data_IF_397804049257
#
_entry.id   IF_397804049257
#
_cell.length_a   1.000
_cell.length_b   1.000
_cell.length_c   1.000
_cell.angle_alpha   90.00
_cell.angle_beta   90.00
_cell.angle_gamma   90.00
#
_symmetry.space_group_name_H-M   'P 1'
#
loop_
_entity.id
_entity.type
_entity.pdbx_description
1 polymer ?
#
# COMPACT_ATOMS: atom_id res chain seq x y z
N UNK A 1 54.21 39.76 43.51
CA UNK A 1 53.32 39.58 44.52
C UNK A 1 52.34 38.89 44.35
N UNK A 2 52.28 37.97 45.44
CA UNK A 2 51.49 36.45 44.74
C UNK A 2 49.99 36.37 44.34
N UNK A 3 50.15 35.06 43.33
CA UNK A 3 49.01 34.73 42.69
C UNK A 3 47.17 34.95 43.25
N UNK A 4 46.49 33.74 42.70
CA UNK A 4 45.87 33.77 41.93
C UNK A 4 44.01 34.22 41.66
N UNK A 5 43.36 34.19 41.01
CA UNK A 5 42.12 33.70 40.58
C UNK A 5 41.93 33.29 39.53
N UNK A 6 41.13 31.38 39.16
CA UNK A 6 40.45 31.00 38.64
C UNK A 6 38.91 31.21 38.92
N UNK A 7 38.25 31.58 37.67
CA UNK A 7 36.45 30.94 37.69
C UNK A 7 35.98 31.69 36.36
N UNK A 8 35.86 30.97 35.48
CA UNK A 8 34.25 31.37 34.58
C UNK A 8 34.51 30.93 32.91
N UNK A 9 34.53 28.95 33.02
CA UNK A 9 33.88 27.93 32.27
C UNK A 9 32.66 27.71 32.51
N UNK A 10 31.83 27.95 31.30
CA UNK A 10 30.51 26.74 31.28
C UNK A 10 29.19 27.30 31.80
N UNK A 11 28.44 28.56 30.74
CA UNK A 11 27.11 28.88 30.54
C UNK A 11 26.84 29.06 29.38
N UNK A 12 26.41 27.34 28.56
CA UNK A 12 25.70 27.96 27.65
C UNK A 12 25.39 26.46 26.96
N UNK A 13 24.55 25.93 26.84
CA UNK A 13 23.82 25.01 26.04
C UNK A 13 22.45 24.49 27.08
N UNK A 14 21.67 24.91 27.56
CA UNK A 14 20.24 24.80 28.28
C UNK A 14 19.18 24.96 26.64
N UNK A 15 19.76 24.17 25.67
CA UNK A 15 18.79 24.03 24.18
C UNK A 15 17.71 23.14 24.65
N UNK A 16 16.59 24.09 24.29
CA UNK A 16 15.44 23.15 24.30
C UNK A 16 14.93 21.58 24.63
N UNK A 17 14.59 21.01 25.67
CA UNK A 17 13.88 20.13 26.23
C UNK A 17 12.39 19.94 26.10
N UNK A 18 11.68 21.10 25.61
CA UNK A 18 10.36 20.72 25.47
C UNK A 18 10.19 20.39 24.45
N UNK A 19 10.24 20.27 23.00
CA UNK A 19 10.23 19.90 21.97
C UNK A 19 10.29 18.31 22.00
N UNK A 20 10.73 17.62 23.04
CA UNK A 20 11.22 16.36 23.18
C UNK A 20 9.82 15.06 23.43
N UNK A 21 8.82 15.76 24.02
CA UNK A 21 7.79 14.65 23.91
C UNK A 21 6.78 14.54 23.37
N UNK A 22 7.30 15.33 21.96
CA UNK A 22 6.69 14.37 20.48
C UNK A 22 7.30 13.78 19.89
N UNK A 23 8.49 13.73 20.35
CA UNK A 23 9.54 11.99 19.41
C UNK A 23 9.78 11.43 20.73
N UNK A 24 8.86 11.42 21.91
CA UNK A 24 9.71 10.34 22.85
C UNK A 24 9.40 8.89 22.28
N UNK A 25 9.83 7.98 21.86
CA UNK A 25 10.14 6.49 21.31
C UNK A 25 9.45 5.77 22.70
N UNK A 26 8.10 5.06 22.62
CA UNK A 26 7.47 4.69 23.16
C UNK A 26 7.01 5.66 24.87
N UNK A 27 5.85 6.03 24.79
CA UNK A 27 5.04 6.84 25.76
C UNK A 27 4.64 6.26 26.27
N UNK A 28 3.75 4.69 26.42
CA UNK A 28 3.36 4.23 27.29
C UNK A 28 4.21 3.21 27.61
N UNK A 29 5.01 2.81 28.12
CA UNK A 29 6.07 1.64 28.28
C UNK A 29 7.16 2.03 29.53
N UNK A 30 6.84 1.68 30.61
CA UNK A 30 7.52 2.05 31.83
C UNK A 30 9.23 1.70 31.45
N UNK A 31 9.77 2.89 31.92
CA UNK A 31 10.78 2.79 32.25
C UNK A 31 11.69 3.26 33.02
N UNK A 32 12.66 2.45 33.34
CA UNK A 32 13.57 2.04 35.07
C UNK A 32 14.66 2.60 34.71
N UNK A 33 15.45 3.95 35.27
CA UNK A 33 16.29 4.37 34.60
C UNK A 33 17.64 4.23 35.82
N UNK A 34 18.63 4.31 35.41
CA UNK A 34 20.17 3.39 36.59
C UNK A 34 20.33 2.18 36.20
N UNK A 35 19.50 1.52 35.35
CA UNK A 35 19.78 -0.12 34.94
C UNK A 35 21.05 -0.47 33.99
N UNK A 36 21.57 -1.46 34.17
CA UNK A 36 22.42 -1.94 32.73
C UNK A 36 21.82 -1.88 31.58
N UNK A 37 20.27 -2.39 31.61
CA UNK A 37 19.72 -2.32 30.72
C UNK A 37 19.09 -0.45 30.16
N UNK A 38 18.96 0.31 31.06
CA UNK A 38 19.33 1.71 30.72
C UNK A 38 20.51 2.07 29.77
N UNK A 39 21.48 2.04 30.51
CA UNK A 39 22.97 2.45 29.97
C UNK A 39 23.02 2.01 28.66
N UNK A 40 22.50 0.61 28.19
CA UNK A 40 22.58 0.32 26.70
C UNK A 40 21.40 0.87 25.87
N UNK A 41 20.51 1.52 26.45
CA UNK A 41 19.55 2.36 25.90
C UNK A 41 20.25 4.02 25.66
N UNK A 42 21.08 4.13 26.97
CA UNK A 42 21.50 5.42 26.70
C UNK A 42 22.71 4.81 25.14
N UNK A 43 23.51 3.90 25.30
CA UNK A 43 24.02 3.94 24.25
C UNK A 43 23.77 3.83 22.67
N UNK A 44 22.33 3.71 22.79
CA UNK A 44 21.42 3.75 21.56
C UNK A 44 21.23 4.99 21.14
N UNK A 45 20.63 5.81 21.95
CA UNK A 45 20.45 7.38 22.09
C UNK A 45 21.84 8.00 21.78
N UNK A 46 22.78 7.63 22.13
CA UNK A 46 24.43 8.36 21.99
C UNK A 46 25.16 7.69 20.98
N UNK A 47 24.58 7.00 20.18
CA UNK A 47 25.15 6.51 19.02
C UNK A 47 25.78 8.02 18.08
N UNK A 48 26.62 7.89 17.10
CA UNK A 48 26.59 8.84 16.17
C UNK A 48 26.26 8.79 14.71
N UNK A 49 26.30 7.88 14.35
CA UNK A 49 25.42 7.29 13.30
C UNK A 49 24.36 6.36 13.40
N UNK A 50 23.68 5.89 12.40
CA UNK A 50 22.66 5.00 11.80
C UNK A 50 23.37 3.23 12.59
N UNK A 51 24.49 3.73 11.84
CA UNK A 51 25.13 1.66 11.76
C UNK A 51 25.56 1.55 13.17
N UNK A 52 26.29 3.08 14.21
CA UNK A 52 26.56 2.59 15.28
C UNK A 52 25.28 2.17 16.28
N UNK A 53 23.64 3.19 15.99
CA UNK A 53 22.28 3.34 16.38
C UNK A 53 22.18 1.57 16.40
N UNK A 54 22.15 0.70 15.38
CA UNK A 54 22.03 -0.72 14.62
C UNK A 54 22.83 -1.84 16.02
N UNK A 55 24.04 -1.66 15.83
CA UNK A 55 25.32 -2.51 16.70
C UNK A 55 24.75 -1.94 18.12
N UNK A 56 24.29 -0.96 18.55
CA UNK A 56 23.91 -0.70 20.26
C UNK A 56 22.74 -1.34 20.29
N UNK A 57 21.56 -1.85 19.53
CA UNK A 57 20.61 -2.13 19.47
C UNK A 57 20.78 -3.98 19.36
N UNK A 58 21.29 -4.01 18.74
CA UNK A 58 22.41 -5.65 18.86
C UNK A 58 22.51 -5.86 19.86
N UNK A 59 23.42 -4.89 20.70
CA UNK A 59 24.39 -5.48 22.26
C UNK A 59 22.38 -5.93 22.80
N UNK A 60 21.86 -4.72 23.15
CA UNK A 60 20.56 -4.46 23.98
C UNK A 60 19.79 -5.64 23.36
N UNK A 61 19.15 -6.19 22.48
CA UNK A 61 18.55 -7.39 22.32
C UNK A 61 19.07 -8.75 22.27
N UNK A 62 20.56 -8.77 22.53
CA UNK A 62 21.59 -9.61 22.85
C UNK A 62 21.21 -9.79 24.43
N UNK A 63 20.90 -8.91 24.90
CA UNK A 63 21.47 -8.83 26.82
C UNK A 63 20.09 -9.17 27.37
N UNK A 64 19.12 -8.40 26.75
CA UNK A 64 17.65 -7.96 27.08
C UNK A 64 16.59 -8.70 26.50
N UNK A 65 17.06 -9.87 25.38
CA UNK A 65 15.94 -10.27 24.19
C UNK A 65 14.28 -10.95 25.18
N UNK A 66 14.34 -10.92 26.48
CA UNK A 66 12.92 -11.09 27.16
C UNK A 66 12.77 -9.40 27.61
N UNK A 67 12.88 -8.49 27.76
CA UNK A 67 12.54 -7.43 28.15
C UNK A 67 11.52 -7.19 28.38
N UNK A 68 10.57 -6.56 28.92
CA UNK A 68 9.22 -6.05 28.66
C UNK A 68 9.33 -4.46 27.68
N UNK A 69 10.73 -4.05 27.63
CA UNK A 69 10.63 -3.09 26.54
C UNK A 69 11.33 -3.59 25.11
N UNK A 70 11.57 -4.64 25.04
CA UNK A 70 12.18 -4.98 23.43
C UNK A 70 10.85 -4.89 22.46
N UNK A 71 9.72 -4.24 22.73
CA UNK A 71 8.53 -3.67 22.00
C UNK A 71 9.17 -2.23 21.22
N UNK A 72 10.03 -1.74 22.20
CA UNK A 72 10.40 -0.09 22.25
C UNK A 72 11.75 -0.57 21.37
N UNK A 73 12.51 -1.64 21.54
CA UNK A 73 13.97 -1.66 21.07
C UNK A 73 13.32 -2.35 19.27
N UNK A 74 12.27 -2.77 18.89
CA UNK A 74 12.00 -2.66 17.66
C UNK A 74 11.46 -1.76 16.88
N UNK A 75 10.80 -0.74 17.61
CA UNK A 75 10.61 0.53 17.01
C UNK A 75 11.92 1.41 16.69
N UNK A 76 12.55 1.38 17.60
CA UNK A 76 14.20 1.88 17.33
C UNK A 76 14.67 1.34 16.06
N UNK A 77 14.32 0.23 16.02
CA UNK A 77 15.34 -0.66 14.73
C UNK A 77 14.09 -0.06 13.40
N UNK A 78 12.69 0.15 13.80
CA UNK A 78 12.19 0.10 12.12
C UNK A 78 12.45 1.80 11.80
N UNK A 79 13.04 2.62 12.69
CA UNK A 79 13.74 4.26 12.83
C UNK A 79 14.77 3.88 12.03
N UNK A 80 15.75 3.28 12.77
CA UNK A 80 17.14 3.31 12.47
C UNK A 80 17.23 2.57 10.70
N UNK A 81 16.52 1.40 10.83
CA UNK A 81 16.73 0.85 9.02
C UNK A 81 15.73 1.98 8.12
N UNK A 82 14.85 2.69 8.87
CA UNK A 82 14.08 3.79 7.72
C UNK A 82 15.08 4.34 6.89
N UNK A 83 16.04 4.90 8.36
CA UNK A 83 16.80 6.19 7.65
C UNK A 83 17.95 5.56 6.85
N UNK A 84 18.36 4.06 7.39
CA UNK A 84 19.06 3.63 6.01
C UNK A 84 18.39 2.93 4.74
N UNK A 85 17.13 3.73 4.41
CA UNK A 85 16.56 3.22 3.58
C UNK A 85 16.27 1.45 3.19
N UNK A 86 16.41 0.79 4.42
CA UNK A 86 16.74 -0.67 4.58
C UNK A 86 14.94 -0.88 4.95
N UNK A 87 14.30 -1.36 3.92
CA UNK A 87 13.04 -1.48 3.64
C UNK A 87 12.68 -3.12 4.18
N UNK A 88 13.91 -4.08 3.85
CA UNK A 88 13.06 -5.56 4.73
C UNK A 88 13.75 -5.29 5.73
N UNK A 89 14.62 -4.90 6.44
CA UNK A 89 14.68 -4.44 8.05
C UNK A 89 13.69 -4.18 8.67
N UNK A 90 13.51 -2.55 7.94
CA UNK A 90 11.95 -1.97 8.29
C UNK A 90 10.98 -2.61 8.84
N UNK A 91 10.75 -3.41 7.62
CA UNK A 91 9.58 -4.80 7.83
C UNK A 91 9.67 -5.77 8.64
N UNK A 92 10.67 -6.45 8.94
CA UNK A 92 11.47 -7.54 10.04
C UNK A 92 11.03 -6.85 10.93
N UNK A 93 11.57 -5.71 11.62
CA UNK A 93 11.48 -5.26 13.36
C UNK A 93 9.88 -4.51 13.22
N UNK A 94 9.31 -4.16 12.41
CA UNK A 94 8.04 -3.24 12.25
C UNK A 94 6.91 -3.82 12.65
N UNK A 95 6.63 -5.17 12.25
CA UNK A 95 6.04 -6.40 12.03
C UNK A 95 6.19 -7.07 13.06
N UNK A 96 7.67 -7.46 13.86
CA UNK A 96 7.67 -8.08 15.11
C UNK A 96 7.03 -6.89 16.69
N UNK A 97 7.51 -5.82 16.19
CA UNK A 97 7.00 -4.79 17.13
C UNK A 97 5.53 -5.05 16.81
N UNK A 98 4.74 -4.68 15.47
CA UNK A 98 3.13 -4.31 15.93
C UNK A 98 2.83 -5.81 15.88
N UNK A 99 3.37 -7.08 16.56
CA UNK A 99 3.27 -8.04 17.29
C UNK A 99 2.89 -8.22 18.13
N UNK A 100 3.73 -7.52 19.08
CA UNK A 100 3.85 -7.58 20.51
C UNK A 100 2.57 -6.62 21.14
N UNK A 101 2.37 -6.78 22.44
CA UNK A 101 1.79 -5.73 23.18
C UNK A 101 1.38 -4.54 23.00
N UNK A 102 2.65 -3.44 22.74
CA UNK A 102 2.30 -2.19 22.42
C UNK A 102 2.65 -1.93 21.08
N UNK A 103 1.67 -0.74 20.15
CA UNK A 103 1.16 -0.30 19.61
C UNK A 103 1.45 1.13 19.31
N UNK A 104 2.15 1.81 18.81
CA UNK A 104 1.71 3.09 18.32
C UNK A 104 1.73 3.55 16.82
N UNK A 105 1.12 4.88 16.94
CA UNK A 105 1.14 5.07 15.36
C UNK A 105 2.43 5.54 14.68
N UNK A 106 3.45 5.88 15.32
CA UNK A 106 4.90 5.55 15.09
C UNK A 106 5.51 4.62 14.32
N UNK A 107 5.42 3.56 15.18
CA UNK A 107 5.24 2.06 14.50
C UNK A 107 4.72 2.03 13.37
N UNK A 108 3.14 1.87 13.42
CA UNK A 108 2.03 1.33 12.31
C UNK A 108 2.67 2.64 11.40
N UNK A 109 3.27 3.72 11.09
CA UNK A 109 3.58 4.63 10.03
C UNK A 109 4.40 4.04 9.36
N UNK A 110 5.78 3.97 10.28
CA UNK A 110 6.97 3.84 9.67
C UNK A 110 7.06 2.40 9.33
N UNK A 111 6.43 1.08 9.48
CA UNK A 111 6.27 -0.25 9.27
C UNK A 111 5.22 -0.07 7.94
N UNK A 112 4.45 0.60 7.93
CA UNK A 112 3.57 1.26 6.63
C UNK A 112 3.97 1.84 5.61
N UNK A 113 4.66 2.62 5.89
CA UNK A 113 5.67 3.22 4.73
C UNK A 113 6.63 2.23 4.05
N UNK A 114 7.53 1.48 4.76
CA UNK A 114 8.18 0.53 4.52
C UNK A 114 7.30 -0.80 3.24
N UNK A 115 6.30 -0.99 3.63
CA UNK A 115 5.65 -1.91 3.08
C UNK A 115 4.63 -1.10 1.47
N UNK A 116 4.41 0.18 1.54
CA UNK A 116 4.13 0.84 0.34
C UNK A 116 5.60 1.21 -0.43
N UNK A 117 6.84 1.19 -0.05
CA UNK A 117 8.28 1.65 -0.40
C UNK A 117 8.51 0.22 -1.19
N UNK A 118 8.51 -0.95 -0.58
CA UNK A 118 9.00 -1.83 -1.16
C UNK A 118 8.00 -3.17 -2.13
N UNK A 119 6.98 -2.28 -1.74
CA UNK A 119 5.67 -3.14 -2.26
C UNK A 119 5.46 -4.49 -2.08
N UNK A 120 5.71 -4.73 -0.91
CA UNK A 120 5.12 -6.32 -0.21
C UNK A 120 4.00 -5.81 0.65
N UNK A 121 3.41 -6.64 0.72
CA UNK A 121 1.90 -6.61 1.86
C UNK A 121 2.10 -7.98 2.84
N UNK A 122 1.46 -7.55 4.08
CA UNK A 122 1.20 -9.01 4.67
C UNK A 122 0.33 -8.46 5.63
N UNK A 123 -0.57 -9.87 6.11
CA UNK A 123 -1.44 -9.38 7.27
C UNK A 123 -1.54 -8.96 8.31
N UNK A 124 -0.31 -8.22 9.12
CA UNK A 124 0.33 -7.38 10.00
C UNK A 124 0.33 -6.28 9.71
N UNK A 125 0.78 -5.75 8.58
CA UNK A 125 0.45 -4.22 8.26
C UNK A 125 -0.79 -3.50 8.06
N UNK A 126 -1.62 -4.73 7.14
CA UNK A 126 -3.25 -4.28 7.16
C UNK A 126 -3.71 -4.56 8.06
N UNK A 127 -3.71 -5.48 9.11
CA UNK A 127 -4.38 -5.49 10.64
C UNK A 127 -4.08 -4.03 11.23
N UNK A 128 -2.61 -3.59 11.10
CA UNK A 128 -2.15 -2.39 11.51
C UNK A 128 -3.10 -1.07 10.94
N UNK A 129 -3.14 -1.10 9.95
CA UNK A 129 -4.31 0.21 9.37
C UNK A 129 -5.45 -0.13 9.75
N UNK A 130 -5.75 -0.98 9.91
CA UNK A 130 -7.31 -0.90 10.62
C UNK A 130 -7.61 -0.75 11.90
N UNK A 131 -5.72 -0.79 12.76
CA UNK A 131 -6.10 -0.09 14.12
C UNK A 131 -5.74 1.33 14.55
N UNK A 132 -5.05 2.00 13.27
CA UNK A 132 -4.49 3.04 13.63
C UNK A 132 -5.71 4.27 13.63
N UNK A 133 -7.07 4.17 13.60
CA UNK A 133 -8.08 5.12 14.53
C UNK A 133 -8.00 5.17 15.37
N UNK A 134 -8.07 4.02 16.35
CA UNK A 134 -8.13 3.75 17.71
C UNK A 134 -6.64 4.30 18.19
N UNK A 135 -5.61 4.02 17.54
CA UNK A 135 -4.60 4.61 18.00
C UNK A 135 -4.15 5.79 17.90
N UNK A 136 -4.26 6.61 16.75
CA UNK A 136 -4.99 8.02 16.64
C UNK A 136 -5.56 8.38 18.04
N UNK A 137 -6.97 8.23 18.48
CA UNK A 137 -7.85 8.57 19.00
C UNK A 137 -7.44 8.68 20.03
N UNK A 138 -6.17 7.38 20.89
CA UNK A 138 -5.30 7.86 21.64
C UNK A 138 -4.84 8.47 22.23
N UNK A 139 -4.11 8.62 21.19
CA UNK A 139 -2.85 9.46 20.95
C UNK A 139 -3.08 11.16 21.03
N UNK A 140 -4.07 11.54 20.70
CA UNK A 140 -4.92 12.78 20.25
C UNK A 140 -5.13 13.70 21.53
N UNK A 141 -4.62 13.35 22.35
CA UNK A 141 -4.82 14.48 24.00
C UNK A 141 -3.60 14.40 24.94
N UNK A 142 -2.95 14.08 24.63
CA UNK A 142 -1.87 13.99 25.75
C UNK A 142 -2.05 15.15 26.33
N UNK A 143 -1.73 14.90 28.13
CA UNK A 143 -1.84 15.20 28.95
C UNK A 143 -0.69 16.97 29.28
N UNK A 144 -1.53 17.85 29.56
CA UNK A 144 -0.44 19.29 29.48
C UNK A 144 0.41 19.12 30.05
N UNK A 145 1.74 19.61 29.41
CA UNK A 145 3.38 19.14 30.49
C UNK A 145 3.36 20.52 31.38
N UNK A 146 3.96 20.22 32.73
CA UNK A 146 3.59 21.55 33.53
C UNK A 146 4.36 22.70 33.32
N UNK A 147 5.52 22.64 32.41
CA UNK A 147 6.04 24.14 32.14
C UNK A 147 5.92 24.51 30.42
N UNK A 148 4.51 24.22 29.83
CA UNK A 148 3.86 24.66 28.74
C UNK A 148 2.98 26.11 29.22
N UNK A 149 2.54 27.04 28.46
CA UNK A 149 2.15 28.18 28.26
C UNK A 149 0.79 27.73 27.70
N UNK A 150 -0.17 28.23 28.01
CA UNK A 150 -1.73 28.02 27.44
C UNK A 150 -1.97 28.36 25.97
N UNK A 151 -1.10 29.19 25.61
CA UNK A 151 -1.52 29.18 23.96
C UNK A 151 -0.04 28.67 23.27
N UNK A 152 0.76 28.53 24.04
CA UNK A 152 1.93 27.19 23.34
C UNK A 152 1.14 26.15 23.17
N UNK A 153 0.68 24.96 25.04
CA UNK A 153 -0.21 24.44 24.95
C UNK A 153 -1.23 24.01 23.13
N UNK A 154 -2.02 25.40 23.31
CA UNK A 154 -3.08 25.54 21.86
C UNK A 154 -2.60 24.70 20.80
N UNK A 155 -1.45 25.54 20.63
CA UNK A 155 -1.16 25.30 19.47
C UNK A 155 -0.08 24.03 18.77
N UNK A 156 -0.01 23.01 20.23
CA UNK A 156 0.63 22.11 20.21
C UNK A 156 -0.50 21.01 19.53
N UNK A 157 -1.61 21.28 20.14
CA UNK A 157 -3.00 20.73 20.09
C UNK A 157 -3.88 21.11 18.81
N UNK A 158 -3.35 21.96 18.10
CA UNK A 158 -3.55 22.34 16.53
C UNK A 158 -2.86 21.07 15.85
N UNK A 159 -0.88 21.52 16.15
CA UNK A 159 -0.21 20.74 15.23
C UNK A 159 -0.35 18.98 15.36
N UNK A 160 -1.37 18.42 16.65
CA UNK A 160 -1.28 17.38 16.67
C UNK A 160 -2.60 17.04 15.72
N UNK A 161 -3.47 17.36 15.37
CA UNK A 161 -4.75 17.75 15.21
C UNK A 161 -4.83 17.69 14.01
N UNK A 162 -3.72 18.31 13.14
CA UNK A 162 -3.00 18.15 11.79
C UNK A 162 -2.90 17.40 11.18
N UNK A 163 -1.71 16.73 12.37
CA UNK A 163 -0.70 15.42 12.33
C UNK A 163 -1.09 14.59 11.92
N UNK A 164 -2.66 14.37 12.92
CA UNK A 164 -3.44 13.17 12.99
C UNK A 164 -4.58 13.13 12.12
N UNK A 165 -5.07 14.81 10.96
CA UNK A 165 -5.26 14.50 10.04
C UNK A 165 -4.37 14.05 8.82
N UNK A 166 -3.25 14.12 8.56
CA UNK A 166 -2.10 13.72 7.62
C UNK A 166 -1.97 12.30 7.79
N UNK A 167 -1.72 12.18 8.84
CA UNK A 167 -1.29 10.38 9.61
C UNK A 167 -2.40 9.69 8.45
N UNK A 168 -3.91 10.11 9.08
CA UNK A 168 -5.15 9.44 8.44
C UNK A 168 -5.17 9.58 7.42
N UNK A 169 -4.84 10.47 6.20
CA UNK A 169 -4.88 10.45 5.06
C UNK A 169 -4.08 9.19 4.33
N UNK A 170 -2.67 9.39 5.43
CA UNK A 170 -1.53 8.38 4.59
C UNK A 170 -2.05 7.01 4.59
N UNK A 171 -2.47 6.90 6.18
CA UNK A 171 -3.32 5.51 5.96
C UNK A 171 -4.49 5.27 5.35
N UNK A 172 -5.41 6.20 4.94
CA UNK A 172 -6.40 5.57 4.23
C UNK A 172 -5.43 5.28 2.69
N UNK A 173 -4.91 5.94 1.82
CA UNK A 173 -3.71 5.76 0.91
C UNK A 173 -3.19 4.78 0.90
N UNK A 174 -2.34 4.55 1.74
CA UNK A 174 -1.70 2.94 2.06
C UNK A 174 -2.41 1.58 1.82
N UNK A 175 -3.50 1.74 2.47
CA UNK A 175 -4.64 0.76 2.62
C UNK A 175 -4.60 0.33 0.91
N UNK A 176 -5.36 1.45 0.53
CA UNK A 176 -5.54 1.15 -1.33
C UNK A 176 -4.45 0.70 -2.33
N UNK A 177 -3.35 1.44 -1.53
CA UNK A 177 -1.94 0.75 -2.90
C UNK A 177 -1.62 -0.74 -2.03
N UNK A 178 -1.87 -1.27 -0.73
CA UNK A 178 -1.21 -2.42 -0.80
C UNK A 178 -2.41 -3.44 -0.75
N UNK A 179 -3.68 -3.42 -0.51
CA UNK A 179 -5.12 -4.30 -0.83
C UNK A 179 -4.68 -5.07 -2.25
N UNK A 180 -4.76 -4.12 -3.61
CA UNK A 180 -4.46 -4.96 -4.68
C UNK A 180 -3.53 -6.13 -4.89
N UNK A 181 -2.48 -6.38 -3.60
CA UNK A 181 -1.23 -6.99 -3.58
C UNK A 181 -1.35 -8.01 -2.47
N UNK A 182 -2.75 -8.05 -2.18
CA UNK A 182 -3.16 -9.37 -1.35
C UNK A 182 -3.87 -10.53 -2.68
N UNK A 183 -3.58 -11.19 -2.91
CA UNK A 183 -3.83 -12.31 -4.15
C UNK A 183 -4.92 -13.59 -3.57
N UNK A 184 -5.47 -13.28 -2.11
CA UNK A 184 -6.95 -13.74 -2.22
C UNK A 184 -7.90 -13.03 -2.34
N UNK A 185 -9.26 -13.22 -2.98
CA UNK A 185 -10.27 -12.27 -3.02
C UNK A 185 -10.87 -12.19 -1.82
N UNK A 186 -11.32 -13.82 -1.10
CA UNK A 186 -12.07 -13.86 -0.17
C UNK A 186 -10.77 -12.77 1.12
N UNK A 187 -9.83 -12.61 1.15
CA UNK A 187 -8.98 -11.71 1.80
C UNK A 187 -9.10 -10.23 1.92
N UNK A 188 -9.45 -9.79 0.71
CA UNK A 188 -9.76 -8.69 0.08
C UNK A 188 -11.06 -8.00 0.59
N UNK A 189 -11.78 -9.19 0.38
CA UNK A 189 -13.26 -8.36 0.73
C UNK A 189 -13.39 -8.23 2.66
N UNK A 190 -12.70 -9.52 3.00
CA UNK A 190 -12.83 -9.05 4.45
C UNK A 190 -11.71 -7.86 5.21
N UNK A 191 -10.66 -7.59 4.01
CA UNK A 191 -9.85 -6.26 4.27
C UNK A 191 -10.78 -5.07 4.68
N UNK A 192 -11.48 -4.92 3.08
CA UNK A 192 -12.73 -4.22 2.72
C UNK A 192 -13.84 -3.44 4.08
N UNK A 193 -14.20 -4.93 4.41
CA UNK A 193 -15.17 -4.82 5.52
C UNK A 193 -14.48 -4.32 6.97
N UNK A 194 -13.57 -4.89 6.71
CA UNK A 194 -12.47 -4.28 8.48
C UNK A 194 -12.53 -2.51 8.54
N UNK A 195 -12.15 -2.19 6.97
CA UNK A 195 -11.78 -0.66 6.50
C UNK A 195 -12.97 -0.22 6.80
N UNK A 196 -13.84 -0.70 6.44
CA UNK A 196 -15.41 0.26 6.30
C UNK A 196 -15.68 0.41 7.85
N UNK A 197 -15.43 -0.62 8.65
CA UNK A 197 -15.74 -0.59 10.18
C UNK A 197 -14.75 0.51 11.02
N UNK A 198 -13.22 0.56 10.50
CA UNK A 198 -12.39 1.52 10.87
C UNK A 198 -12.53 2.79 10.87
N UNK A 199 -12.91 3.19 8.85
CA UNK A 199 -13.17 4.55 8.89
C UNK A 199 -14.38 4.43 8.32
N UNK A 200 -15.40 4.77 9.11
CA UNK A 200 -16.82 5.17 8.53
C UNK A 200 -17.32 6.10 7.98
N UNK A 201 -16.52 7.16 8.08
CA UNK A 201 -16.56 8.60 7.62
C UNK A 201 -15.36 8.63 6.05
N UNK A 202 -14.96 7.40 6.12
CA UNK A 202 -14.04 7.59 4.66
C UNK A 202 -14.61 8.73 3.40
N UNK A 203 -13.92 9.62 3.15
CA UNK A 203 -14.59 10.08 1.58
C UNK A 203 -14.26 9.32 0.38
N UNK A 204 -13.51 8.43 0.89
CA UNK A 204 -13.19 7.68 -0.50
C UNK A 204 -13.73 6.31 -0.62
N UNK A 205 -15.02 6.37 -0.90
CA UNK A 205 -16.38 5.50 -0.79
C UNK A 205 -16.08 4.88 -2.55
N UNK A 206 -16.16 5.95 -3.19
CA UNK A 206 -15.64 5.39 -4.85
C UNK A 206 -14.94 4.48 -4.84
N UNK A 207 -13.69 4.72 -4.42
CA UNK A 207 -12.62 3.58 -4.60
C UNK A 207 -12.90 2.10 -3.17
N UNK A 208 -13.21 2.54 -2.10
CA UNK A 208 -13.59 1.16 -1.45
C UNK A 208 -14.87 0.17 -2.41
N UNK A 209 -15.91 0.81 -3.24
CA UNK A 209 -16.71 -0.19 -3.76
C UNK A 209 -16.10 -0.55 -5.15
N UNK A 210 -14.69 0.41 -5.86
CA UNK A 210 -14.17 -0.20 -6.75
C UNK A 210 -13.37 -1.11 -6.23
N UNK A 211 -12.41 -1.39 -4.95
CA UNK A 211 -12.34 -2.44 -4.51
C UNK A 211 -12.93 -3.70 -4.17
N UNK A 212 -13.93 -3.26 -3.58
CA UNK A 212 -15.20 -4.73 -3.41
C UNK A 212 -15.38 -5.45 -5.08
N UNK A 213 -15.76 -4.58 -6.09
CA UNK A 213 -16.16 -4.83 -7.43
C UNK A 213 -14.90 -5.82 -8.11
N UNK A 214 -13.72 -5.18 -7.93
CA UNK A 214 -12.34 -5.83 -8.01
C UNK A 214 -12.22 -7.40 -7.67
N UNK A 215 -12.76 -7.49 -6.39
CA UNK A 215 -12.26 -8.67 -5.51
C UNK A 215 -13.17 -9.72 -5.40
N UNK A 216 -14.64 -9.15 -6.22
CA UNK A 216 -15.63 -9.81 -6.04
C UNK A 216 -15.58 -10.48 -8.03
N UNK A 217 -15.03 -9.68 -8.48
CA UNK A 217 -14.21 -10.19 -9.55
C UNK A 217 -13.37 -10.99 -9.92
N UNK A 218 -12.34 -11.12 -8.83
CA UNK A 218 -11.27 -12.03 -8.86
C UNK A 218 -12.05 -13.29 -7.95
N UNK A 219 -12.99 -13.24 -7.20
CA UNK A 219 -13.64 -14.55 -6.26
C UNK A 219 -14.28 -14.90 -7.76
N UNK A 220 -14.79 -14.44 -8.99
CA UNK A 220 -15.46 -15.00 -9.89
C UNK A 220 -17.46 -15.14 -9.55
N UNK A 221 -17.48 -14.17 -8.68
CA UNK A 221 -19.02 -13.72 -8.26
C UNK A 221 -19.52 -12.87 -8.78
N UNK A 222 -20.11 -12.72 -10.08
CA UNK A 222 -20.22 -11.93 -11.22
C UNK A 222 -21.52 -10.87 -10.64
N UNK A 223 -22.74 -11.69 -9.67
CA UNK A 223 -23.46 -11.01 -8.99
C UNK A 223 -23.00 -9.65 -7.91
N UNK A 224 -22.25 -10.02 -7.54
CA UNK A 224 -21.89 -9.42 -6.05
C UNK A 224 -20.71 -8.12 -7.07
N UNK A 225 -19.85 -8.25 -7.92
CA UNK A 225 -18.82 -7.90 -8.46
C UNK A 225 -19.87 -6.87 -9.75
N UNK A 226 -21.00 -7.10 -10.12
CA UNK A 226 -21.98 -5.97 -10.82
C UNK A 226 -22.86 -5.04 -9.58
N UNK A 227 -23.25 -5.82 -8.77
CA UNK A 227 -23.71 -4.94 -7.41
C UNK A 227 -22.41 -3.85 -7.14
N UNK A 228 -21.27 -4.10 -7.01
CA UNK A 228 -20.17 -3.15 -6.64
C UNK A 228 -19.99 -2.04 -7.40
N UNK A 229 -19.96 -3.03 -8.59
CA UNK A 229 -19.41 -1.87 -9.85
C UNK A 229 -20.36 -0.61 -9.76
N UNK A 230 -21.70 -1.23 -10.04
CA UNK A 230 -22.91 0.17 -9.69
C UNK A 230 -22.61 1.36 -8.63
N UNK A 231 -22.46 0.32 -7.49
CA UNK A 231 -22.05 1.07 -6.50
C UNK A 231 -21.01 2.71 -6.22
N UNK A 232 -20.38 1.56 -7.07
CA UNK A 232 -18.31 2.76 -7.59
C UNK A 232 -19.38 3.76 -8.34
N UNK A 233 -19.82 3.21 -9.43
CA UNK A 233 -20.19 4.51 -10.58
C UNK A 233 -21.21 5.48 -9.59
N UNK A 234 -22.06 5.13 -8.72
CA UNK A 234 -23.05 5.84 -7.90
C UNK A 234 -22.20 7.03 -6.91
N UNK A 235 -21.23 6.43 -6.24
CA UNK A 235 -20.39 6.82 -5.66
C UNK A 235 -19.59 8.15 -6.00
N UNK A 236 -19.15 7.99 -7.21
CA UNK A 236 -18.39 8.99 -7.64
C UNK A 236 -18.56 8.56 -9.73
N UNK A 237 -19.73 9.14 -9.88
CA UNK A 237 -19.89 9.15 -11.30
C UNK A 237 -18.93 9.97 -12.21
N UNK A 238 -18.47 10.72 -11.70
CA UNK A 238 -17.17 11.00 -12.72
C UNK A 238 -15.88 10.51 -12.15
N UNK A 239 -15.86 9.84 -11.66
CA UNK A 239 -14.57 9.12 -11.23
C UNK A 239 -14.06 8.29 -12.83
N UNK A 240 -13.29 8.55 -13.83
CA UNK A 240 -12.74 8.08 -15.16
C UNK A 240 -11.94 6.88 -14.77
N UNK A 241 -11.55 6.05 -13.91
CA UNK A 241 -11.12 4.86 -13.63
C UNK A 241 -12.12 3.88 -13.53
N UNK A 242 -13.38 4.40 -12.46
CA UNK A 242 -14.46 3.11 -12.55
C UNK A 242 -15.35 3.03 -13.79
N UNK A 243 -15.02 4.60 -14.24
CA UNK A 243 -16.37 4.47 -15.46
C UNK A 243 -15.46 2.95 -16.66
N UNK A 244 -14.47 3.27 -16.49
CA UNK A 244 -13.73 2.81 -17.61
C UNK A 244 -13.58 0.88 -17.20
N UNK A 245 -12.88 0.79 -15.84
CA UNK A 245 -13.34 -0.68 -15.29
C UNK A 245 -14.46 -1.18 -15.30
N UNK A 246 -15.57 -0.55 -15.36
CA UNK A 246 -16.97 -1.35 -15.20
C UNK A 246 -17.36 -1.28 -16.73
N UNK A 247 -17.25 -0.05 -17.72
CA UNK A 247 -17.23 -0.24 -19.30
C UNK A 247 -16.18 -1.67 -19.34
N UNK A 248 -15.52 -1.93 -19.13
CA UNK A 248 -14.55 -3.11 -19.61
C UNK A 248 -15.61 -4.37 -19.19
N UNK A 249 -15.58 -4.52 -17.74
CA UNK A 249 -16.35 -5.36 -17.18
C UNK A 249 -17.28 -5.91 -18.24
N UNK A 250 -18.27 -5.20 -18.07
CA UNK A 250 -19.73 -5.25 -18.62
C UNK A 250 -19.33 -6.14 -20.36
N UNK A 251 -18.75 -5.41 -20.76
CA UNK A 251 -18.27 -5.74 -22.57
C UNK A 251 -17.57 -6.92 -22.37
N UNK A 252 -16.27 -7.27 -21.90
CA UNK A 252 -15.76 -8.26 -22.01
C UNK A 252 -15.47 -9.32 -21.12
N UNK A 253 -15.87 -9.38 -19.80
CA UNK A 253 -16.30 -10.48 -19.05
C UNK A 253 -17.44 -11.05 -18.84
N UNK A 254 -18.75 -10.05 -18.58
CA UNK A 254 -19.98 -10.23 -18.79
C UNK A 254 -20.34 -10.40 -19.86
N UNK A 255 -20.06 -9.50 -20.88
CA UNK A 255 -20.76 -9.19 -22.42
C UNK A 255 -22.69 -9.11 -22.43
N UNK A 256 -22.60 -8.17 -21.28
CA UNK A 256 -23.78 -7.82 -20.77
C UNK A 256 -23.96 -6.70 -20.44
N UNK A 257 -25.39 -5.91 -20.05
CA UNK A 257 -25.72 -4.68 -19.80
C UNK A 257 -24.50 -3.31 -20.59
N UNK A 258 -24.58 -4.28 -22.09
CA UNK A 258 -23.94 -3.54 -23.44
C UNK A 258 -23.89 -2.14 -23.71
N UNK A 259 -25.52 -1.43 -23.35
CA UNK A 259 -25.45 -0.18 -23.67
C UNK A 259 -25.19 0.61 -22.79
N UNK A 260 -25.13 0.64 -21.22
CA UNK A 260 -24.76 0.93 -19.80
C UNK A 260 -22.95 1.02 -19.89
N UNK A 261 -22.56 -0.21 -20.40
CA UNK A 261 -21.09 -0.03 -21.29
C UNK A 261 -20.56 0.91 -21.83
N UNK A 262 -21.61 1.30 -22.66
CA UNK A 262 -21.06 1.93 -23.94
C UNK A 262 -21.41 3.56 -22.86
N UNK A 263 -22.31 3.99 -22.59
CA UNK A 263 -22.44 5.08 -21.92
C UNK A 263 -21.19 5.00 -20.92
N UNK A 264 -20.83 4.47 -20.01
CA UNK A 264 -20.10 4.61 -19.11
C UNK A 264 -18.76 5.27 -19.92
N UNK A 265 -18.17 4.18 -21.25
CA UNK A 265 -17.09 4.41 -21.76
C UNK A 265 -17.29 5.80 -22.60
N UNK A 266 -18.19 5.86 -23.00
CA UNK A 266 -18.39 7.35 -23.77
C UNK A 266 -18.35 9.06 -22.54
N UNK A 267 -18.51 8.55 -21.20
CA UNK A 267 -18.79 9.19 -20.07
C UNK A 267 -17.38 9.70 -20.06
N UNK A 268 -16.35 8.58 -19.92
CA UNK A 268 -15.20 8.47 -19.29
C UNK A 268 -14.47 9.29 -20.72
N UNK A 269 -14.60 9.15 -21.86
CA UNK A 269 -14.11 10.33 -23.32
C UNK A 269 -14.35 11.52 -22.69
N UNK A 270 -15.38 11.68 -22.52
CA UNK A 270 -16.48 13.28 -22.18
C UNK A 270 -15.94 13.70 -21.39
N UNK A 271 -15.10 13.23 -20.14
CA UNK A 271 -14.30 13.58 -19.07
C UNK A 271 -12.56 13.64 -19.25
N UNK A 272 -12.37 12.49 -20.00
CA UNK A 272 -10.54 13.34 -20.00
C UNK A 272 -10.61 14.18 -20.47
N UNK A 273 -10.90 15.28 -21.06
CA UNK A 273 -9.91 16.56 -21.23
C UNK A 273 -10.10 17.24 -20.15
N UNK A 274 -11.20 17.31 -18.95
CA UNK A 274 -10.94 17.80 -17.60
C UNK A 274 -9.79 17.30 -16.54
N UNK A 275 -9.33 16.05 -17.00
CA UNK A 275 -8.35 15.56 -15.72
C UNK A 275 -7.32 16.55 -15.51
N UNK A 276 -7.58 16.87 -14.35
CA UNK A 276 -6.60 17.93 -13.35
C UNK A 276 -5.53 16.77 -12.88
N UNK A 277 -4.16 17.21 -13.43
CA UNK A 277 -2.79 16.64 -13.13
C UNK A 277 -2.57 16.77 -11.57
N UNK A 278 -2.30 15.75 -10.92
CA UNK A 278 -2.52 15.32 -9.53
C UNK A 278 -0.79 16.18 -9.02
N UNK A 279 -0.93 16.64 -7.94
CA UNK A 279 0.21 17.52 -7.72
C UNK A 279 1.67 16.47 -7.74
N UNK A 280 3.22 17.04 -8.16
CA UNK A 280 3.87 16.48 -8.10
C UNK A 280 4.18 15.44 -9.26
N UNK A 281 2.92 15.15 -9.64
CA UNK A 281 3.11 13.95 -11.25
C UNK A 281 3.76 14.93 -12.68
N UNK A 282 4.85 14.50 -13.58
CA UNK A 282 5.52 14.92 -14.22
C UNK A 282 4.78 15.08 -15.49
N UNK A 283 4.29 16.04 -16.32
CA UNK A 283 3.39 16.37 -17.43
C UNK A 283 3.42 15.32 -18.25
N UNK A 284 4.30 14.42 -18.48
CA UNK A 284 4.55 13.55 -19.43
C UNK A 284 3.80 12.37 -18.88
N UNK A 285 4.17 11.66 -17.44
CA UNK A 285 3.19 11.07 -17.34
C UNK A 285 1.82 10.95 -16.66
N UNK A 286 1.37 12.38 -16.67
CA UNK A 286 -0.24 12.93 -16.65
C UNK A 286 -0.18 12.46 -17.95
N UNK A 287 0.09 13.00 -18.73
CA UNK A 287 -0.29 12.50 -20.18
C UNK A 287 -0.76 11.04 -20.64
N UNK A 288 0.70 10.24 -20.49
CA UNK A 288 0.34 8.76 -19.99
C UNK A 288 -0.91 8.36 -19.85
N UNK A 289 -0.94 8.56 -18.41
CA UNK A 289 -2.88 8.49 -17.34
C UNK A 289 -3.46 8.63 -18.59
N UNK A 290 -3.83 10.30 -18.70
CA UNK A 290 -4.64 10.67 -19.45
C UNK A 290 -4.93 9.86 -20.85
N UNK A 291 -3.88 9.59 -21.54
CA UNK A 291 -4.25 8.80 -22.85
C UNK A 291 -4.22 7.34 -22.39
N UNK A 292 -4.24 6.56 -21.32
CA UNK A 292 -4.29 5.28 -21.11
C UNK A 292 -5.57 5.05 -20.77
N UNK A 293 -6.27 6.22 -19.93
CA UNK A 293 -7.95 6.46 -19.84
C UNK A 293 -8.88 6.30 -20.91
N UNK A 294 -8.25 7.02 -22.19
CA UNK A 294 -9.02 7.41 -23.49
C UNK A 294 -8.64 6.23 -24.25
N UNK A 295 -7.88 5.58 -24.34
CA UNK A 295 -7.45 4.28 -24.65
C UNK A 295 -8.05 3.04 -24.46
N UNK A 296 -8.28 2.81 -22.66
CA UNK A 296 -9.58 1.85 -22.13
C UNK A 296 -11.11 2.06 -22.65
N UNK A 297 -11.54 3.53 -22.56
CA UNK A 297 -12.50 3.70 -22.92
C UNK A 297 -13.15 3.44 -24.80
N UNK A 298 -12.25 3.89 -25.27
CA UNK A 298 -11.82 3.61 -27.31
C UNK A 298 -12.30 1.83 -27.22
N UNK A 299 -11.08 1.21 -26.91
CA UNK A 299 -11.25 -0.39 -26.72
C UNK A 299 -12.35 -0.76 -26.08
N UNK A 300 -13.10 -0.28 -24.67
CA UNK A 300 -14.45 -0.86 -24.49
C UNK A 300 -15.45 -0.60 -25.45
N UNK A 301 -15.70 0.55 -26.62
CA UNK A 301 -16.48 0.94 -27.35
C UNK A 301 -16.47 -0.02 -28.43
N UNK A 302 -15.29 -0.07 -29.03
CA UNK A 302 -14.67 -1.29 -29.95
C UNK A 302 -15.24 -2.84 -29.58
N UNK A 303 -14.91 -3.28 -28.79
CA UNK A 303 -15.43 -4.43 -28.35
C UNK A 303 -17.03 -4.47 -28.46
N UNK A 304 -17.68 -3.46 -27.48
CA UNK A 304 -18.90 -3.47 -27.66
C UNK A 304 -19.78 -3.80 -29.22
N UNK A 305 -18.95 -2.79 -29.93
CA UNK A 305 -19.77 -2.74 -31.32
C UNK A 305 -18.94 -3.83 -31.91
N UNK A 306 -18.40 -4.47 -31.76
CA UNK A 306 -17.92 -6.15 -32.44
C UNK A 306 -18.47 -6.51 -32.04
N UNK A 307 -19.19 -6.89 -30.72
CA UNK A 307 -20.15 -8.12 -29.93
C UNK A 307 -21.48 -7.45 -30.53
N UNK A 308 -21.92 -6.58 -30.56
CA UNK A 308 -23.13 -5.95 -31.31
C UNK A 308 -23.16 -6.62 -32.84
N UNK A 309 -22.05 -6.33 -32.93
CA UNK A 309 -21.98 -6.63 -34.77
C UNK A 309 -22.38 -8.05 -35.19
N UNK A 310 -21.52 -8.97 -34.06
CA UNK A 310 -21.90 -10.19 -34.22
C UNK A 310 -23.02 -11.17 -34.03
N UNK A 311 -23.74 -10.32 -33.54
CA UNK A 311 -25.27 -11.17 -32.97
C UNK A 311 -26.42 -10.54 -34.41
N UNK A 312 -25.78 -9.57 -35.09
CA UNK A 312 -26.64 -9.13 -36.07
C UNK A 312 -26.21 -9.90 -37.05
N UNK A 313 -24.83 -10.51 -37.44
CA UNK A 313 -24.02 -11.19 -38.39
C UNK A 313 -24.47 -12.83 -38.25
N UNK A 314 -25.84 -13.28 -38.51
CA UNK A 314 -25.89 -14.89 -38.34
C UNK A 314 -24.91 -15.11 -39.23
N UNK A 315 -23.32 -15.62 -38.94
CA UNK A 315 -22.18 -16.38 -39.86
C UNK A 315 -23.13 -17.67 -39.99
N UNK A 316 -23.41 -17.64 -40.92
CA UNK A 316 -24.54 -19.03 -40.89
C UNK A 316 -23.58 -20.39 -40.97
N UNK A 317 -23.70 -21.29 -40.10
CA UNK A 317 -23.01 -22.73 -39.77
C UNK A 317 -22.35 -22.60 -40.34
N UNK A 318 -21.27 -22.33 -40.85
CA UNK A 318 -19.75 -23.26 -41.14
C UNK A 318 -19.77 -24.76 -40.45
N UNK A 319 -20.81 -25.42 -40.87
CA UNK A 319 -20.22 -26.57 -40.92
C UNK A 319 -19.18 -27.04 -41.60
N UNK A 320 -18.18 -26.95 -40.81
CA UNK A 320 -16.56 -27.11 -41.12
C UNK A 320 -16.95 -28.74 -41.81
N UNK A 321 -17.03 -28.61 -43.42
CA UNK A 321 -17.17 -30.59 -44.05
C UNK A 321 -15.91 -30.84 -43.01
N UNK A 322 -16.23 -31.74 -42.12
CA UNK A 322 -15.08 -33.10 -41.67
C UNK A 322 -15.32 -33.96 -43.04
N UNK A 323 -13.60 -33.81 -43.33
CA UNK A 323 -14.41 -35.43 -44.49
C UNK A 323 -14.95 -36.57 -43.87
N UNK A 324 -15.73 -37.32 -44.55
CA UNK A 324 -15.82 -38.71 -43.51
C UNK A 324 -14.49 -39.09 -43.69
N UNK A 325 -14.02 -40.26 -42.98
CA UNK A 325 -12.82 -41.49 -43.59
C UNK A 325 -13.36 -41.76 -44.05
N UNK A 326 -12.58 -41.44 -45.37
CA UNK A 326 -12.39 -42.34 -46.66
C UNK A 326 -11.73 -43.44 -46.70
N UNK A 327 -12.31 -45.14 -46.69
CA UNK A 327 -11.64 -46.23 -46.61
C UNK A 327 -10.56 -46.16 -47.90
N UNK A 328 -9.05 -46.21 -47.38
CA UNK A 328 -7.95 -46.33 -47.97
C UNK A 328 -5.97 -46.46 -47.14
N UNK A 329 -6.18 -47.54 -46.63
CA UNK A 329 -4.71 -48.34 -47.00
C UNK A 329 -4.04 -47.65 -45.97
N UNK A 330 -3.34 -48.13 -45.00
CA UNK A 330 -2.09 -47.98 -44.40
C UNK A 330 -0.86 -47.09 -44.87
N UNK A 331 -0.40 -45.76 -45.11
CA UNK A 331 0.78 -45.82 -45.04
C UNK A 331 1.50 -45.64 -43.79
N UNK A 332 2.60 -46.94 -44.08
CA UNK A 332 3.69 -46.59 -43.05
C UNK A 332 4.46 -45.53 -42.83
N UNK A 333 4.39 -44.71 -41.57
CA UNK A 333 5.39 -43.85 -41.43
C UNK A 333 6.84 -44.13 -40.73
N UNK A 334 7.61 -44.31 -40.82
CA UNK A 334 8.93 -44.56 -41.06
C UNK A 334 9.25 -43.03 -40.09
N UNK A 335 10.44 -43.41 -39.17
CA UNK A 335 10.77 -42.09 -37.92
C UNK A 335 11.75 -42.13 -38.18
N UNK A 336 12.02 -40.24 -38.55
CA UNK A 336 13.00 -39.81 -39.09
C UNK A 336 12.17 -38.37 -38.68
N UNK A 337 12.48 -37.55 -37.51
CA UNK A 337 13.23 -36.19 -37.10
C UNK A 337 12.80 -36.02 -35.24
N UNK A 338 13.78 -36.12 -34.69
CA UNK A 338 14.06 -35.24 -33.76
C UNK A 338 14.46 -33.85 -33.64
N UNK A 339 13.78 -33.38 -34.04
CA UNK A 339 13.67 -31.24 -33.73
C UNK A 339 12.48 -31.05 -33.25
N UNK A 340 11.93 -31.36 -32.15
CA UNK A 340 10.72 -30.27 -31.26
C UNK A 340 10.94 -30.31 -29.97
N UNK A 341 12.09 -30.15 -28.93
CA UNK A 341 12.12 -30.24 -27.76
C UNK A 341 13.44 -29.09 -27.19
N UNK A 342 13.21 -27.95 -28.28
CA UNK A 342 14.27 -27.09 -27.88
C UNK A 342 12.85 -25.55 -27.59
N UNK A 343 12.05 -24.94 -27.98
CA UNK A 343 11.16 -23.80 -27.86
C UNK A 343 10.64 -23.67 -26.68
N UNK A 344 10.02 -24.59 -25.89
CA UNK A 344 9.11 -24.96 -24.30
C UNK A 344 10.72 -24.45 -23.64
N UNK A 345 11.83 -24.39 -23.28
CA UNK A 345 12.45 -24.20 -22.16
C UNK A 345 13.15 -22.76 -22.16
N UNK A 346 13.02 -21.96 -23.68
CA UNK A 346 13.45 -20.38 -24.02
C UNK A 346 12.66 -19.64 -23.45
N UNK A 347 11.23 -20.25 -23.27
CA UNK A 347 9.92 -19.71 -23.15
C UNK A 347 9.51 -19.43 -22.14
N UNK A 348 10.55 -20.53 -20.82
CA UNK A 348 10.29 -20.33 -19.31
C UNK A 348 11.49 -19.26 -18.92
N UNK A 349 12.65 -19.27 -19.66
CA UNK A 349 14.18 -18.31 -19.33
C UNK A 349 13.64 -17.29 -19.47
N UNK A 350 12.80 -16.97 -20.46
CA UNK A 350 12.49 -15.73 -20.60
C UNK A 350 11.68 -14.93 -19.62
N UNK A 351 11.42 -15.22 -19.17
CA UNK A 351 9.68 -14.81 -18.53
C UNK A 351 10.62 -14.62 -16.68
N UNK A 352 11.90 -15.51 -16.34
CA UNK A 352 12.33 -15.23 -15.93
C UNK A 352 13.31 -14.09 -15.63
N UNK A 353 14.08 -14.17 -16.57
CA UNK A 353 14.41 -12.87 -16.90
C UNK A 353 13.82 -11.45 -16.78
N UNK A 354 12.71 -11.68 -17.60
CA UNK A 354 12.50 -10.31 -17.48
C UNK A 354 11.36 -9.46 -15.94
N UNK A 355 10.86 -10.70 -15.04
CA UNK A 355 10.93 -10.46 -13.58
C UNK A 355 12.06 -9.66 -13.01
N UNK A 356 13.18 -9.46 -13.16
CA UNK A 356 14.71 -9.86 -12.46
C UNK A 356 14.99 -7.76 -13.05
N UNK A 357 14.47 -7.15 -14.31
CA UNK A 357 14.89 -6.42 -14.88
C UNK A 357 14.32 -4.81 -14.58
N UNK A 358 13.34 -4.67 -13.24
CA UNK A 358 12.90 -3.74 -12.96
C UNK A 358 12.86 -3.49 -11.78
N UNK A 359 14.34 -3.34 -11.06
CA UNK A 359 14.75 -2.60 -9.90
C UNK A 359 16.34 -2.34 -10.36
N UNK A 360 16.33 -0.31 -10.71
CA UNK A 360 17.26 0.29 -10.19
C UNK A 360 17.79 0.60 -11.41
N UNK A 361 18.94 2.03 -11.44
CA UNK A 361 18.38 2.87 -10.40
C UNK A 361 17.33 3.85 -10.43
#
# INVERSE_FOLDING_TARGET
MRKPFFAALLSGWLFCAAALRGQQVCPGLPYVADTPEDELMQAVNGAENPQEQVAALDKYAQAHGDSKFMPCAEEYYTIVYSKLNDYAKVIEHGEKGLTGSYQDMMMVMNTTRAHVASGKVSDVVLSAILKAPELMKNEANPPKPPNVGDAEWQKNLQDLADQAKEERNYIEYAFFQLLPRVPEADKRVQYLDGFMKAFPDTTSLAQVNLQYFLAYQMASNPTKASEYAEKAVTSDSNNIEVLNAVADYYSTTLQSNLDKATEYAKKALDLAPSMKKPEGVPDDQFKIGRDNQIGLAHAALGYIALLKGSKTHKVGGVRLPYPAPGKGRPRTFSPRSRRQRRGSKAFREQQAQEGNRSLGP
#
